data_IF_214960919122
#
_entry.id   IF_214960919122
#
_cell.length_a   1.000
_cell.length_b   1.000
_cell.length_c   1.000
_cell.angle_alpha   90.00
_cell.angle_beta   90.00
_cell.angle_gamma   90.00
#
_symmetry.space_group_name_H-M   'P 1'
#
loop_
_entity.id
_entity.type
_entity.pdbx_description
1 polymer ?
#
# COMPACT_ATOMS: atom_id res chain seq x y z
N UNK A 1 23.73 10.09 36.20
CA UNK A 1 23.35 9.51 34.80
C UNK A 1 22.68 9.97 33.45
N UNK A 2 22.95 9.34 32.37
CA UNK A 2 22.22 10.14 31.28
C UNK A 2 21.03 9.69 31.10
N UNK A 3 20.14 10.47 30.29
CA UNK A 3 18.47 10.28 30.80
C UNK A 3 18.24 8.93 30.29
N UNK A 4 18.99 8.16 29.42
CA UNK A 4 18.37 7.01 28.71
C UNK A 4 18.79 6.12 29.74
N UNK A 5 19.92 6.33 30.29
CA UNK A 5 20.56 5.44 31.48
C UNK A 5 19.89 5.31 32.49
N UNK A 6 18.84 6.40 32.90
CA UNK A 6 18.15 6.52 33.99
C UNK A 6 16.81 5.77 33.63
N UNK A 7 16.06 6.14 32.18
CA UNK A 7 14.91 5.38 31.90
C UNK A 7 15.21 3.35 31.79
N UNK A 8 16.95 3.49 31.53
CA UNK A 8 17.14 2.06 31.55
C UNK A 8 16.65 1.41 32.93
N UNK A 9 17.93 2.29 33.62
CA UNK A 9 17.60 1.60 35.23
C UNK A 9 16.12 1.57 35.72
N UNK A 10 15.08 2.68 35.50
CA UNK A 10 13.89 2.09 35.87
C UNK A 10 13.36 1.24 35.36
N UNK A 11 13.49 0.90 34.22
CA UNK A 11 13.01 -0.38 33.40
C UNK A 11 13.61 -1.91 34.17
N UNK A 12 14.49 -1.76 34.20
CA UNK A 12 15.67 -3.01 35.11
C UNK A 12 14.72 -2.89 36.42
N UNK A 13 14.33 -1.88 37.16
CA UNK A 13 13.86 -1.82 38.30
C UNK A 13 12.27 -1.98 38.49
N UNK A 14 11.48 -2.43 37.56
CA UNK A 14 10.32 -2.57 37.41
C UNK A 14 9.55 -1.26 37.88
N UNK A 15 10.36 -0.37 37.96
CA UNK A 15 9.62 1.00 38.75
C UNK A 15 8.90 2.06 38.03
N UNK A 16 7.56 1.45 37.63
CA UNK A 16 6.79 2.32 37.17
C UNK A 16 6.37 3.73 36.88
N UNK A 17 6.89 4.48 38.26
CA UNK A 17 6.65 5.79 38.48
C UNK A 17 7.79 6.74 38.21
N UNK A 18 8.97 6.24 38.15
CA UNK A 18 10.17 6.50 37.39
C UNK A 18 10.19 6.45 35.86
N UNK A 19 9.76 5.18 35.59
CA UNK A 19 9.19 5.17 33.81
C UNK A 19 8.63 6.33 33.40
N UNK A 20 7.16 6.73 34.09
CA UNK A 20 6.33 7.61 33.88
C UNK A 20 7.56 8.56 33.83
N UNK A 21 8.15 9.15 34.89
CA UNK A 21 8.65 10.53 35.58
C UNK A 21 9.86 10.98 34.07
N UNK A 22 10.73 9.62 34.34
CA UNK A 22 11.96 9.64 32.61
C UNK A 22 11.07 10.03 31.21
N UNK A 23 9.68 9.28 31.10
CA UNK A 23 9.40 9.27 29.78
C UNK A 23 8.41 10.81 29.64
N UNK A 24 7.92 11.32 30.42
CA UNK A 24 7.42 12.62 30.50
C UNK A 24 8.71 13.90 30.53
N UNK A 25 9.53 13.40 31.37
CA UNK A 25 10.89 14.61 31.38
C UNK A 25 11.48 14.83 30.38
N UNK A 26 11.45 13.39 29.78
CA UNK A 26 12.55 13.00 28.34
C UNK A 26 11.74 13.15 26.94
N UNK A 27 11.06 13.38 26.45
CA UNK A 27 10.16 12.87 25.47
C UNK A 27 10.91 12.54 23.96
N UNK A 28 12.11 13.13 23.93
CA UNK A 28 13.23 12.96 22.95
C UNK A 28 13.69 11.37 23.02
N UNK A 29 13.12 10.70 24.43
CA UNK A 29 13.68 9.21 24.34
C UNK A 29 12.95 8.06 23.36
N UNK A 30 11.85 8.81 22.83
CA UNK A 30 10.74 8.27 22.22
C UNK A 30 11.20 7.92 20.76
N UNK A 31 12.17 9.45 20.30
CA UNK A 31 12.67 9.63 19.18
C UNK A 31 13.73 8.48 18.92
N UNK A 32 14.17 7.24 19.24
CA UNK A 32 15.28 6.76 18.83
C UNK A 32 15.06 5.90 18.31
N UNK A 33 15.06 6.00 16.91
CA UNK A 33 14.96 5.32 15.66
C UNK A 33 15.81 4.36 15.12
N UNK A 34 15.37 3.06 15.09
CA UNK A 34 16.49 1.96 14.92
C UNK A 34 18.41 1.66 14.38
N UNK A 35 18.56 1.06 15.29
CA UNK A 35 20.01 0.46 15.02
C UNK A 35 20.92 0.59 16.00
N UNK A 36 20.26 0.72 17.80
CA UNK A 36 20.94 0.31 19.01
C UNK A 36 20.86 -1.15 19.00
N UNK A 37 21.74 -1.84 19.52
CA UNK A 37 21.95 -3.48 20.23
C UNK A 37 21.18 -3.73 20.93
N UNK A 38 20.35 -2.84 21.72
CA UNK A 38 18.48 -3.07 22.60
C UNK A 38 18.00 -1.77 22.62
N UNK A 39 16.92 -1.79 22.06
CA UNK A 39 15.47 -1.28 21.98
C UNK A 39 15.35 -1.05 23.45
N UNK A 40 14.95 0.04 24.30
CA UNK A 40 14.01 -0.11 25.55
C UNK A 40 12.76 -0.69 25.13
N UNK A 41 12.23 -0.81 24.51
CA UNK A 41 10.61 -1.37 24.68
C UNK A 41 10.86 -2.59 24.69
N UNK A 42 11.61 -3.27 24.00
CA UNK A 42 12.03 -4.88 23.71
C UNK A 42 12.52 -5.23 25.58
N UNK A 43 13.27 -4.35 25.86
CA UNK A 43 14.16 -4.80 27.31
C UNK A 43 12.70 -4.26 28.34
N UNK A 44 11.91 -3.41 28.61
CA UNK A 44 10.32 -3.37 29.13
C UNK A 44 10.05 -4.42 29.08
N UNK A 45 9.68 -5.61 27.73
CA UNK A 45 9.13 -6.80 27.77
C UNK A 45 9.76 -7.77 28.72
N UNK A 46 10.60 -7.66 28.38
CA UNK A 46 11.58 -8.56 29.16
C UNK A 46 11.17 -8.80 30.75
N UNK A 47 10.44 -7.42 31.56
CA UNK A 47 10.66 -7.38 32.46
C UNK A 47 8.74 -7.85 32.85
N UNK A 48 7.79 -8.15 31.98
CA UNK A 48 7.08 -8.47 32.25
C UNK A 48 5.81 -7.54 32.55
N UNK A 49 5.80 -6.12 32.51
CA UNK A 49 5.14 -5.21 33.10
C UNK A 49 4.32 -4.62 32.50
N UNK A 50 2.98 -4.97 31.10
CA UNK A 50 2.08 -4.29 30.67
C UNK A 50 1.96 -2.50 31.40
N UNK A 51 2.09 -2.70 32.53
CA UNK A 51 1.85 -1.26 32.77
C UNK A 51 3.02 0.02 32.37
N UNK A 52 4.21 -0.66 32.37
CA UNK A 52 6.02 0.55 31.96
C UNK A 52 5.99 0.14 30.23
N UNK A 53 5.18 -1.14 29.12
CA UNK A 53 5.13 -1.38 28.59
C UNK A 53 4.00 -0.09 27.69
N UNK A 54 2.88 0.05 28.19
CA UNK A 54 1.45 1.00 27.99
C UNK A 54 2.08 2.74 28.09
N UNK A 55 2.44 2.70 29.10
CA UNK A 55 3.43 4.32 29.21
C UNK A 55 4.14 4.18 28.70
N UNK A 56 4.92 3.81 28.25
CA UNK A 56 6.43 3.38 27.39
C UNK A 56 5.49 4.35 26.25
N UNK A 57 4.50 3.11 25.34
CA UNK A 57 3.82 3.43 23.94
C UNK A 57 2.94 4.69 23.82
N UNK A 58 2.39 5.02 25.44
CA UNK A 58 1.61 6.15 25.40
C UNK A 58 2.71 7.70 25.31
N UNK A 59 3.68 7.34 25.68
CA UNK A 59 4.96 8.30 25.26
C UNK A 59 5.68 8.48 24.02
N UNK A 60 5.07 7.48 22.86
CA UNK A 60 5.66 7.45 21.62
C UNK A 60 6.37 6.82 21.38
N UNK A 61 7.03 5.92 22.08
CA UNK A 61 7.86 4.84 21.79
C UNK A 61 7.36 3.95 21.00
N UNK A 62 8.29 3.74 19.60
CA UNK A 62 7.96 2.86 18.39
C UNK A 62 7.53 0.85 18.77
N UNK A 63 6.88 1.20 18.29
CA UNK A 63 6.23 -0.51 18.78
C UNK A 63 7.06 -1.57 18.14
N UNK A 64 7.45 -1.45 17.08
CA UNK A 64 8.15 -2.84 16.54
C UNK A 64 9.73 -2.81 16.43
N UNK A 65 10.29 -2.07 17.33
CA UNK A 65 11.94 -1.96 17.37
C UNK A 65 12.85 -3.02 17.21
N UNK A 66 13.50 -3.42 16.32
CA UNK A 66 13.99 -4.99 15.65
C UNK A 66 15.41 -4.68 16.67
N UNK A 67 15.18 -5.94 17.89
CA UNK A 67 17.00 -5.89 18.01
C UNK A 67 17.34 -7.00 17.48
N UNK A 68 18.52 -6.55 17.42
CA UNK A 68 19.93 -7.56 16.31
C UNK A 68 20.82 -8.34 17.57
N UNK A 69 21.48 -9.11 17.39
CA UNK A 69 21.41 -9.51 15.77
C UNK A 69 19.88 -10.30 15.38
N UNK A 70 19.37 -11.11 16.06
CA UNK A 70 18.29 -12.08 16.09
C UNK A 70 16.73 -11.41 15.32
N UNK A 71 16.75 -9.92 15.15
CA UNK A 71 15.64 -9.03 14.65
C UNK A 71 14.40 -9.30 15.22
N UNK A 72 14.43 -9.29 16.44
CA UNK A 72 13.21 -9.92 17.54
C UNK A 72 12.45 -8.59 17.83
N UNK A 73 11.17 -8.72 17.73
CA UNK A 73 10.18 -7.43 18.22
C UNK A 73 9.41 -7.55 19.65
N UNK A 74 9.20 -6.53 20.26
CA UNK A 74 8.64 -6.31 21.07
C UNK A 74 7.76 -7.68 21.41
N UNK A 75 6.76 -7.79 20.11
CA UNK A 75 5.72 -9.25 19.99
C UNK A 75 6.47 -10.27 20.24
N UNK A 76 7.63 -10.57 19.34
CA UNK A 76 8.29 -12.01 19.72
C UNK A 76 9.01 -12.26 21.22
N UNK A 77 9.33 -10.70 21.41
CA UNK A 77 9.88 -11.58 23.19
C UNK A 77 8.24 -11.90 23.76
N UNK A 78 7.20 -11.29 23.62
CA UNK A 78 6.16 -11.52 24.73
C UNK A 78 5.77 -12.83 23.89
N UNK A 79 6.03 -13.17 23.10
CA UNK A 79 5.81 -14.81 23.12
C UNK A 79 6.67 -15.88 23.18
N UNK A 80 7.60 -15.71 23.81
CA UNK A 80 8.80 -16.22 24.08
C UNK A 80 8.92 -16.56 25.59
N UNK A 81 8.11 -15.03 26.45
CA UNK A 81 7.82 -15.12 27.59
C UNK A 81 6.86 -15.88 27.76
N UNK A 82 5.91 -16.39 27.02
CA UNK A 82 4.72 -16.83 27.63
C UNK A 82 3.68 -15.47 28.37
N UNK A 83 3.66 -14.66 28.07
CA UNK A 83 2.75 -12.90 28.27
C UNK A 83 1.78 -12.77 27.82
N UNK A 84 0.66 -13.76 27.70
CA UNK A 84 -0.59 -13.67 27.63
C UNK A 84 -0.96 -11.69 27.49
N UNK A 85 -0.92 -11.35 28.49
CA UNK A 85 -1.47 -9.32 28.46
C UNK A 85 -0.64 -8.54 27.65
N UNK A 86 0.64 -8.91 27.46
CA UNK A 86 1.56 -8.11 26.82
C UNK A 86 1.09 -8.44 25.41
N UNK A 87 1.39 -9.47 24.82
CA UNK A 87 0.79 -9.90 23.62
C UNK A 87 -0.67 -9.49 23.08
N UNK A 88 -1.43 -9.09 23.65
CA UNK A 88 -2.82 -8.93 23.69
C UNK A 88 -2.58 -7.29 24.18
N UNK A 89 -2.07 -6.77 24.46
CA UNK A 89 -1.73 -5.14 24.90
C UNK A 89 -1.20 -4.76 23.29
N UNK A 90 0.27 -5.22 22.94
CA UNK A 90 1.35 -4.76 21.47
C UNK A 90 0.27 -5.09 20.55
N UNK A 91 -0.83 -6.09 20.40
CA UNK A 91 -1.36 -6.21 18.99
C UNK A 91 -2.57 -5.10 19.03
N UNK A 92 -2.87 -5.25 20.08
CA UNK A 92 -4.06 -3.70 20.15
C UNK A 92 -3.78 -2.73 20.07
N UNK A 93 -2.54 -1.99 20.54
CA UNK A 93 -1.75 -0.93 19.52
C UNK A 93 -1.17 -0.83 18.26
N UNK A 94 -1.41 -1.79 17.77
CA UNK A 94 -0.57 -2.38 16.45
C UNK A 94 0.47 -2.73 15.94
N UNK A 95 1.10 -3.34 16.87
CA UNK A 95 2.01 -4.19 16.86
C UNK A 95 1.83 -5.41 15.35
N UNK A 96 2.90 -5.20 14.46
CA UNK A 96 2.95 -5.59 13.25
C UNK A 96 3.29 -6.98 13.35
N UNK A 97 2.77 -8.25 13.29
CA UNK A 97 2.63 -9.60 13.62
C UNK A 97 3.67 -10.33 12.72
N UNK A 98 4.05 -8.95 11.48
CA UNK A 98 4.76 -9.83 10.01
C UNK A 98 6.44 -9.22 10.09
N UNK A 99 6.72 -8.55 11.59
CA UNK A 99 7.93 -7.80 11.25
C UNK A 99 8.69 -8.95 12.65
N UNK A 100 9.75 -9.35 12.13
CA UNK A 100 10.58 -10.69 12.75
C UNK A 100 10.01 -11.67 12.54
N UNK A 101 10.38 -12.39 13.47
CA UNK A 101 9.49 -14.00 13.74
C UNK A 101 8.39 -14.57 14.76
N UNK A 102 7.37 -13.40 15.02
CA UNK A 102 6.45 -14.00 16.24
C UNK A 102 5.65 -14.97 15.74
N UNK A 103 5.08 -15.26 14.56
CA UNK A 103 4.05 -16.45 14.39
C UNK A 103 4.96 -18.20 14.34
N UNK A 104 5.88 -17.87 13.92
CA UNK A 104 6.83 -18.98 14.21
C UNK A 104 7.26 -18.89 15.28
N UNK A 105 7.45 -17.87 16.17
CA UNK A 105 7.89 -18.49 17.84
C UNK A 105 6.80 -18.68 18.74
N UNK A 106 5.41 -18.98 18.16
CA UNK A 106 4.47 -19.25 18.86
C UNK A 106 4.61 -20.36 18.68
N UNK A 107 5.26 -21.50 18.21
CA UNK A 107 5.20 -22.77 17.96
C UNK A 107 6.19 -23.21 18.87
N UNK A 108 6.88 -22.67 19.61
CA UNK A 108 7.72 -22.55 20.85
C UNK A 108 7.64 -22.49 21.75
N UNK A 109 6.41 -22.52 22.00
CA UNK A 109 5.69 -21.91 23.71
C UNK A 109 5.53 -23.03 24.57
N UNK A 110 5.66 -23.09 25.16
CA UNK A 110 5.73 -24.40 26.53
C UNK A 110 4.55 -25.28 26.63
N UNK A 111 2.91 -25.07 26.21
CA UNK A 111 1.70 -25.61 25.97
C UNK A 111 1.10 -25.77 24.91
N UNK A 112 0.45 -26.80 23.98
CA UNK A 112 -0.46 -26.55 23.02
C UNK A 112 -1.57 -25.49 23.33
N UNK A 113 -2.07 -25.43 24.33
CA UNK A 113 -3.45 -24.52 24.20
C UNK A 113 -2.76 -23.23 24.37
N UNK A 114 -1.29 -22.79 24.60
CA UNK A 114 -0.52 -21.49 24.45
C UNK A 114 -0.41 -21.11 23.26
N UNK A 115 0.17 -22.32 22.51
CA UNK A 115 0.61 -22.60 21.08
C UNK A 115 -0.76 -22.02 19.92
N UNK A 116 -1.62 -22.36 20.11
CA UNK A 116 -2.88 -22.58 19.75
C UNK A 116 -3.67 -21.05 20.02
N UNK A 117 -3.37 -20.88 21.18
CA UNK A 117 -4.29 -19.16 21.69
C UNK A 117 -3.36 -18.06 20.66
N UNK A 118 -2.25 -18.30 20.49
CA UNK A 118 -1.24 -17.31 20.33
C UNK A 118 -1.28 -17.83 18.62
N UNK A 119 -1.26 -18.69 17.93
CA UNK A 119 -1.47 -18.90 16.46
C UNK A 119 -2.39 -17.84 15.80
N UNK A 120 -4.10 -18.57 16.60
CA UNK A 120 -5.17 -17.75 16.46
C UNK A 120 -5.12 -16.01 16.82
N UNK A 121 -4.57 -15.81 17.74
CA UNK A 121 -4.69 -14.27 18.09
C UNK A 121 -3.68 -13.18 17.24
N UNK A 122 -2.80 -14.29 16.87
CA UNK A 122 -1.69 -13.51 15.51
C UNK A 122 -2.11 -13.23 14.46
N UNK A 123 -2.99 -14.57 14.48
CA UNK A 123 -3.46 -14.44 12.85
C UNK A 123 -5.01 -13.23 12.39
N UNK A 124 -5.78 -13.79 13.36
CA UNK A 124 -6.69 -12.18 13.60
C UNK A 124 -6.22 -10.72 13.31
N UNK A 125 -5.13 -10.78 13.99
CA UNK A 125 -4.61 -9.48 13.72
C UNK A 125 -3.60 -9.57 12.62
N UNK A 126 -4.04 -10.06 11.77
CA UNK A 126 -3.19 -9.96 10.31
C UNK A 126 -1.85 -10.81 9.99
N UNK A 127 -1.15 -11.83 10.71
CA UNK A 127 -0.36 -12.29 10.14
C UNK A 127 -0.63 -13.46 9.10
N UNK A 128 0.46 -13.26 8.34
CA UNK A 128 1.00 -13.87 7.02
C UNK A 128 0.98 -15.13 7.67
N UNK A 129 0.27 -15.89 7.15
CA UNK A 129 0.32 -17.67 7.27
C UNK A 129 1.10 -18.33 6.03
N UNK A 130 1.16 -17.92 5.45
CA UNK A 130 2.06 -18.44 3.83
C UNK A 130 3.38 -17.53 3.89
N UNK A 131 3.78 -16.65 4.62
CA UNK A 131 4.74 -16.09 5.01
C UNK A 131 6.45 -16.86 4.94
N UNK A 132 7.21 -16.75 4.09
CA UNK A 132 8.42 -17.53 4.03
C UNK A 132 9.51 -17.05 4.82
N UNK A 133 10.32 -18.08 5.45
CA UNK A 133 11.32 -17.60 6.39
C UNK A 133 12.37 -18.57 5.96
N UNK A 134 13.53 -17.86 5.51
CA UNK A 134 14.88 -18.77 5.45
C UNK A 134 15.51 -18.98 6.48
N UNK A 135 15.75 -20.55 6.34
CA UNK A 135 16.61 -21.46 7.34
C UNK A 135 17.94 -21.40 7.67
N UNK A 136 18.29 -21.02 8.50
CA UNK A 136 19.66 -20.87 8.48
C UNK A 136 19.97 -19.61 8.07
N UNK A 137 19.51 -18.48 7.56
CA UNK A 137 19.00 -17.24 6.59
C UNK A 137 19.67 -17.65 5.30
N UNK A 138 19.49 -19.17 4.36
CA UNK A 138 19.83 -19.65 3.42
C UNK A 138 18.52 -19.36 2.80
N UNK A 139 18.32 -18.40 1.66
CA UNK A 139 17.34 -17.94 0.86
C UNK A 139 16.67 -19.55 0.15
N UNK A 140 17.77 -19.96 -0.18
CA UNK A 140 17.02 -21.82 -1.14
C UNK A 140 16.20 -22.62 -0.38
N UNK A 141 16.79 -22.53 1.01
CA UNK A 141 15.87 -23.45 1.89
C UNK A 141 14.85 -22.61 2.92
N UNK A 142 13.71 -22.46 2.48
CA UNK A 142 12.85 -21.43 2.93
C UNK A 142 11.79 -22.42 3.46
N UNK A 143 11.31 -21.98 4.74
CA UNK A 143 9.46 -22.87 5.08
C UNK A 143 8.56 -21.87 5.76
N UNK A 144 7.75 -22.38 5.79
CA UNK A 144 6.29 -21.49 7.00
C UNK A 144 6.03 -21.93 8.01
N UNK A 145 5.06 -21.43 8.61
CA UNK A 145 5.06 -21.37 10.10
C UNK A 145 4.06 -23.19 9.98
N UNK A 146 3.40 -23.17 8.62
CA UNK A 146 2.95 -24.74 8.03
C UNK A 146 4.41 -25.73 8.51
N UNK A 147 4.73 -25.47 7.59
CA UNK A 147 6.00 -26.62 7.69
C UNK A 147 6.70 -26.83 9.04
N UNK A 148 6.52 -26.28 10.06
CA UNK A 148 7.35 -25.60 11.54
C UNK A 148 6.17 -26.61 12.21
N UNK A 149 4.88 -26.58 11.66
CA UNK A 149 3.97 -26.73 12.84
C UNK A 149 3.70 -28.08 13.10
N UNK A 150 3.79 -28.85 14.23
CA UNK A 150 3.78 -30.33 14.35
C UNK A 150 2.18 -30.46 14.96
N UNK A 151 1.91 -30.03 15.60
CA UNK A 151 0.83 -30.28 16.43
C UNK A 151 -0.62 -30.17 15.39
N UNK A 152 -1.35 -31.12 15.73
CA UNK A 152 -2.81 -31.51 14.62
C UNK A 152 -3.47 -30.32 14.42
N UNK A 153 -3.84 -30.09 15.82
CA UNK A 153 -4.82 -28.94 16.19
C UNK A 153 -4.51 -27.46 15.16
N UNK A 154 -3.00 -27.12 15.34
CA UNK A 154 -2.61 -26.01 14.99
C UNK A 154 -2.31 -26.00 13.76
N UNK A 155 -1.93 -26.98 12.95
CA UNK A 155 -2.09 -27.88 11.35
C UNK A 155 -3.56 -27.62 10.67
N UNK A 156 -4.27 -27.61 11.50
CA UNK A 156 -6.09 -27.97 10.91
C UNK A 156 -6.34 -26.47 10.93
N UNK A 157 -5.89 -25.90 11.62
CA UNK A 157 -6.01 -24.19 11.89
C UNK A 157 -5.82 -23.68 10.73
N UNK A 158 -4.25 -23.18 10.54
CA UNK A 158 -3.47 -22.94 9.54
C UNK A 158 -3.96 -22.96 8.58
N UNK A 159 -4.11 -24.50 8.42
CA UNK A 159 -4.68 -24.83 6.63
C UNK A 159 -6.17 -24.22 6.61
N UNK A 160 -7.18 -23.95 7.21
CA UNK A 160 -8.44 -23.54 7.53
C UNK A 160 -8.13 -21.84 7.28
N UNK A 161 -7.26 -21.37 6.99
CA UNK A 161 -6.99 -19.90 6.96
C UNK A 161 -6.14 -20.06 5.97
N UNK A 162 -5.96 -21.23 4.97
CA UNK A 162 -5.28 -21.15 4.07
C UNK A 162 -3.58 -21.22 3.80
N UNK A 163 -3.53 -21.31 4.73
CA UNK A 163 -1.62 -22.25 5.10
C UNK A 163 -1.07 -22.76 4.31
N UNK A 164 0.00 -22.94 3.34
CA UNK A 164 0.88 -23.96 3.00
C UNK A 164 1.91 -23.67 2.89
N UNK A 165 2.55 -25.18 2.69
CA UNK A 165 4.14 -25.61 2.80
C UNK A 165 4.33 -24.61 2.35
N UNK A 166 6.12 -24.24 2.42
CA UNK A 166 7.03 -24.13 1.40
C UNK A 166 7.10 -24.99 0.17
N UNK A 167 7.04 -26.50 0.27
CA UNK A 167 6.79 -26.88 -0.29
C UNK A 167 5.53 -27.17 -1.61
N UNK A 168 4.25 -26.54 -1.25
CA UNK A 168 3.21 -26.40 -2.13
C UNK A 168 2.98 -24.49 -2.48
N UNK A 169 3.72 -24.05 -1.47
CA UNK A 169 4.05 -22.84 -1.99
C UNK A 169 5.28 -22.96 -3.45
N UNK A 170 5.70 -23.58 -3.43
CA UNK A 170 7.09 -24.30 -4.77
C UNK A 170 6.41 -24.85 -5.40
N UNK A 171 5.44 -25.72 -5.40
CA UNK A 171 4.73 -26.82 -5.81
C UNK A 171 3.29 -26.14 -6.18
N UNK A 172 2.88 -25.06 -6.20
CA UNK A 172 1.84 -24.65 -6.88
C UNK A 172 2.41 -24.11 -8.22
N UNK A 173 1.93 -23.80 -9.68
CA UNK A 173 2.97 -24.01 -10.69
C UNK A 173 3.27 -22.57 -10.26
N UNK A 174 4.42 -22.19 -10.03
CA UNK A 174 5.25 -20.95 -10.25
C UNK A 174 5.45 -21.15 -11.99
N UNK A 175 4.41 -20.42 -12.47
CA UNK A 175 4.60 -20.04 -13.73
C UNK A 175 5.83 -19.81 -14.09
N UNK A 176 6.46 -20.69 -15.22
CA UNK A 176 7.61 -20.08 -15.65
C UNK A 176 7.48 -18.67 -15.85
N UNK A 177 9.08 -17.99 -15.71
CA UNK A 177 9.41 -16.71 -16.57
C UNK A 177 8.47 -16.87 -17.49
N UNK A 178 8.30 -17.27 -18.59
CA UNK A 178 7.67 -17.84 -19.94
C UNK A 178 6.29 -17.43 -19.49
N UNK A 179 5.70 -18.65 -18.76
CA UNK A 179 4.42 -18.58 -18.12
C UNK A 179 3.52 -16.79 -17.37
N UNK A 180 4.72 -16.68 -16.46
CA UNK A 180 4.16 -15.61 -15.53
C UNK A 180 4.06 -14.26 -16.55
N UNK A 181 5.26 -14.21 -17.13
CA UNK A 181 5.13 -13.15 -18.70
C UNK A 181 3.82 -13.83 -19.65
N UNK A 182 3.37 -14.81 -20.02
CA UNK A 182 2.06 -14.65 -20.83
C UNK A 182 0.97 -14.91 -19.99
N UNK A 183 0.93 -14.91 -18.48
CA UNK A 183 -0.32 -14.47 -17.85
C UNK A 183 -0.32 -12.98 -17.39
N UNK A 184 0.33 -12.37 -17.11
CA UNK A 184 1.06 -10.93 -17.07
C UNK A 184 0.12 -10.19 -18.29
N UNK A 185 0.41 -10.92 -19.44
CA UNK A 185 0.57 -10.46 -20.95
C UNK A 185 -0.69 -10.86 -21.12
N UNK A 186 -1.25 -11.77 -20.50
CA UNK A 186 -3.03 -11.93 -20.53
C UNK A 186 -4.03 -10.86 -19.86
N UNK A 187 -3.02 -10.64 -19.07
CA UNK A 187 -3.97 -9.95 -17.64
C UNK A 187 -4.01 -8.45 -18.40
N UNK A 188 -2.81 -8.00 -19.34
CA UNK A 188 -2.48 -6.46 -19.47
C UNK A 188 -3.55 -6.55 -21.75
N UNK A 189 -3.40 -7.85 -21.60
CA UNK A 189 -4.32 -8.11 -23.00
C UNK A 189 -6.49 -7.99 -22.95
N UNK A 190 -6.35 -8.17 -21.24
CA UNK A 190 -7.89 -8.31 -20.79
C UNK A 190 -8.00 -6.51 -20.85
N UNK A 191 -7.72 -5.97 -20.67
CA UNK A 191 -7.62 -4.48 -19.95
C UNK A 191 -7.70 -3.93 -21.47
N UNK A 192 -6.73 -4.11 -22.48
CA UNK A 192 -6.87 -3.61 -23.75
C UNK A 192 -7.90 -4.31 -24.27
N UNK A 193 -8.30 -5.12 -24.46
CA UNK A 193 -9.66 -5.92 -25.06
C UNK A 193 -11.09 -5.30 -24.23
N UNK A 194 -11.16 -4.84 -22.99
CA UNK A 194 -11.91 -3.78 -22.39
C UNK A 194 -12.11 -2.62 -23.37
N UNK A 195 -11.24 -1.41 -23.09
CA UNK A 195 -10.86 -0.40 -23.83
C UNK A 195 -10.88 -0.56 -25.35
N UNK A 196 -10.62 -1.37 -25.83
CA UNK A 196 -10.87 -1.95 -27.30
C UNK A 196 -12.49 -1.89 -27.62
N UNK A 197 -13.36 -2.77 -26.63
CA UNK A 197 -14.92 -3.26 -26.68
C UNK A 197 -14.93 -2.05 -26.35
N UNK A 198 -15.04 -1.19 -25.41
CA UNK A 198 -15.74 -0.18 -25.13
C UNK A 198 -15.86 1.21 -25.56
N UNK A 199 -14.26 1.53 -26.54
CA UNK A 199 -14.21 2.72 -26.90
C UNK A 199 -14.14 2.97 -27.89
N UNK A 200 -12.86 1.97 -28.76
CA UNK A 200 -12.63 1.29 -30.24
C UNK A 200 -11.50 0.87 -30.66
N UNK A 201 -10.31 1.00 -32.09
CA UNK A 201 -9.30 0.11 -31.97
C UNK A 201 -8.42 0.71 -31.40
N UNK A 202 -7.54 0.01 -30.70
CA UNK A 202 -6.18 0.55 -30.06
C UNK A 202 -5.05 0.53 -30.86
N UNK A 203 -4.48 1.44 -31.30
CA UNK A 203 -3.65 0.95 -31.64
C UNK A 203 -2.13 0.46 -31.51
N UNK A 204 -1.41 -0.27 -32.01
CA UNK A 204 -0.35 -1.10 -31.80
C UNK A 204 0.65 -1.11 -31.46
N UNK A 205 0.82 0.39 -30.95
CA UNK A 205 2.52 0.43 -30.53
C UNK A 205 2.00 1.04 -28.98
N UNK A 206 2.37 1.03 -28.39
CA UNK A 206 2.22 1.58 -26.38
C UNK A 206 2.92 2.26 -26.12
N UNK A 207 3.50 3.71 -26.04
CA UNK A 207 3.72 4.44 -25.16
C UNK A 207 4.67 3.78 -24.02
N UNK A 208 5.91 3.56 -24.01
CA UNK A 208 6.53 3.21 -22.33
C UNK A 208 7.08 4.02 -21.74
N UNK A 209 7.41 3.93 -20.62
CA UNK A 209 8.69 4.59 -19.67
C UNK A 209 9.91 4.70 -20.62
N UNK A 210 10.57 5.80 -20.94
CA UNK A 210 12.39 5.89 -20.92
C UNK A 210 13.13 5.07 -20.39
N UNK A 211 13.01 4.85 -19.05
CA UNK A 211 13.81 4.24 -17.89
C UNK A 211 12.97 3.10 -17.33
N UNK A 212 13.21 2.27 -17.28
CA UNK A 212 11.99 0.98 -16.89
C UNK A 212 12.47 1.15 -15.34
N UNK A 213 10.98 1.61 -14.65
CA UNK A 213 10.26 1.66 -13.20
C UNK A 213 10.62 -0.17 -12.88
N UNK A 214 10.48 0.26 -11.69
CA UNK A 214 10.04 -1.42 -10.94
C UNK A 214 8.89 -2.20 -11.52
N UNK A 215 8.05 -1.54 -11.58
CA UNK A 215 6.90 -1.70 -12.11
C UNK A 215 6.08 -0.95 -13.38
N UNK A 216 6.40 -1.58 -14.44
CA UNK A 216 6.17 -1.26 -16.24
C UNK A 216 5.10 -1.33 -16.67
N UNK A 217 4.81 -0.03 -16.59
CA UNK A 217 3.41 1.23 -17.10
C UNK A 217 3.85 1.12 -18.51
N UNK A 218 2.80 0.90 -19.21
CA UNK A 218 2.43 1.59 -20.73
C UNK A 218 1.38 2.29 -20.85
N UNK A 219 1.33 2.86 -21.92
CA UNK A 219 0.17 4.16 -21.97
C UNK A 219 -0.38 3.50 -23.47
N UNK A 220 -1.82 3.18 -23.76
CA UNK A 220 -2.14 2.80 -25.36
C UNK A 220 -3.40 4.18 -25.66
N UNK A 221 -2.80 3.96 -27.12
CA UNK A 221 -3.93 5.45 -27.75
C UNK A 221 -5.05 4.46 -28.31
N UNK A 222 -6.10 5.43 -28.21
CA UNK A 222 -7.54 5.13 -29.04
C UNK A 222 -7.54 6.15 -29.86
N UNK A 223 -7.04 6.19 -31.05
CA UNK A 223 -7.06 7.00 -31.85
C UNK A 223 -8.71 7.82 -32.48
N UNK A 224 -9.24 9.17 -33.21
CA UNK A 224 -10.27 10.05 -33.07
C UNK A 224 -10.86 8.80 -33.90
N UNK A 225 -12.72 8.67 -33.82
CA UNK A 225 -13.31 7.81 -35.35
C UNK A 225 -14.25 8.92 -35.84
N UNK A 226 -14.78 8.25 -36.37
CA UNK A 226 -15.60 9.00 -37.23
C UNK A 226 -16.69 10.03 -36.70
N UNK A 227 -17.64 8.96 -35.89
CA UNK A 227 -18.58 9.53 -34.59
C UNK A 227 -17.55 10.08 -33.10
N UNK A 228 -16.00 10.11 -32.67
CA UNK A 228 -15.62 10.48 -31.49
C UNK A 228 -14.58 10.58 -31.89
N UNK A 229 -14.40 12.77 -31.72
CA UNK A 229 -13.73 13.70 -32.14
C UNK A 229 -12.85 13.96 -30.82
N UNK A 230 -12.06 13.44 -30.78
CA UNK A 230 -11.18 12.87 -29.41
C UNK A 230 -10.24 11.41 -29.56
N UNK A 231 -9.10 11.51 -29.05
CA UNK A 231 -8.42 10.44 -28.25
C UNK A 231 -8.22 10.36 -26.84
N UNK A 232 -8.22 8.48 -26.71
CA UNK A 232 -8.26 8.39 -25.52
C UNK A 232 -6.83 7.85 -25.15
N UNK A 233 -6.04 8.10 -24.08
CA UNK A 233 -5.20 7.67 -23.58
C UNK A 233 -5.35 6.86 -22.45
N UNK A 234 -4.95 5.52 -22.50
CA UNK A 234 -4.94 4.62 -20.78
C UNK A 234 -3.57 3.68 -20.51
N UNK A 235 -3.65 3.36 -19.56
CA UNK A 235 -2.57 2.69 -18.74
C UNK A 235 -2.88 1.56 -18.66
N UNK A 236 -1.83 0.73 -18.94
CA UNK A 236 -1.78 -0.91 -18.39
C UNK A 236 -0.66 -1.27 -17.44
N UNK A 237 -0.82 -2.02 -16.60
CA UNK A 237 0.02 -2.29 -15.48
C UNK A 237 0.06 -1.64 -14.03
N UNK A 238 -0.72 -0.99 -13.90
CA UNK A 238 -1.15 -0.31 -12.77
C UNK A 238 -2.30 -1.54 -12.07
N UNK A 239 -3.15 -1.82 -12.51
CA UNK A 239 -3.76 -3.18 -11.70
C UNK A 239 -2.53 -4.59 -12.15
N UNK A 240 -1.53 -4.53 -12.72
CA UNK A 240 -0.67 -5.81 -12.84
C UNK A 240 -0.62 -6.78 -10.88
N UNK A 241 -0.95 -5.46 -10.03
CA UNK A 241 -0.41 -6.02 -8.46
C UNK A 241 -1.67 -5.11 -7.93
N UNK A 242 -2.31 -5.08 -6.48
CA UNK A 242 -3.30 -4.98 -5.87
C UNK A 242 -2.07 -3.45 -4.77
N UNK A 243 -2.66 -2.66 -4.98
CA UNK A 243 -2.35 -1.33 -4.02
C UNK A 243 -2.86 -1.70 -2.67
N UNK A 244 -2.13 -1.15 -2.18
CA UNK A 244 -2.51 -1.18 -0.51
C UNK A 244 -3.21 -0.25 -0.14
N UNK A 245 -4.91 -1.13 -0.08
CA UNK A 245 -5.69 -0.55 0.19
C UNK A 245 -6.18 -1.07 1.40
N UNK A 246 -6.48 -0.02 2.71
CA UNK A 246 -7.40 0.02 3.86
C UNK A 246 -8.77 -1.14 3.62
N UNK A 247 -8.97 -1.67 4.90
CA UNK A 247 -9.83 -2.89 4.89
C UNK A 247 -11.14 -1.94 4.49
N UNK A 248 -11.89 -2.67 3.90
CA UNK A 248 -13.22 -2.11 3.31
C UNK A 248 -13.46 -1.49 2.04
N UNK A 249 -12.29 -0.86 1.54
CA UNK A 249 -12.00 -0.70 0.42
C UNK A 249 -11.26 -1.51 -0.81
N UNK A 250 -10.89 -2.55 -0.63
CA UNK A 250 -10.46 -3.65 -1.55
C UNK A 250 -11.18 -3.94 -3.38
N UNK A 251 -12.02 -3.27 -3.36
CA UNK A 251 -13.05 -2.78 -4.71
C UNK A 251 -11.92 -1.49 -5.19
N UNK A 252 -11.19 -1.25 -4.58
CA UNK A 252 -10.02 -0.43 -5.10
C UNK A 252 -8.75 -0.82 -5.41
N UNK A 253 -8.39 -2.19 -5.39
CA UNK A 253 -6.82 -2.61 -4.87
C UNK A 253 -6.45 -2.80 -6.26
N UNK A 254 -7.01 -2.76 -7.63
CA UNK A 254 -6.64 -3.22 -9.23
C UNK A 254 -7.73 -1.78 -9.83
N UNK A 255 -6.38 -0.86 -10.21
CA UNK A 255 -6.93 0.27 -11.08
C UNK A 255 -6.18 0.06 -12.47
N UNK A 256 -7.04 1.08 -13.22
CA UNK A 256 -6.09 1.70 -14.87
C UNK A 256 -6.92 3.16 -14.72
N UNK A 257 -5.93 3.84 -15.24
CA UNK A 257 -6.46 5.60 -15.53
C UNK A 257 -6.29 5.93 -17.01
N UNK A 258 -7.34 6.87 -17.23
CA UNK A 258 -7.41 6.86 -18.70
C UNK A 258 -7.92 8.35 -18.96
N UNK A 259 -7.54 8.97 -19.85
CA UNK A 259 -7.63 10.45 -20.04
C UNK A 259 -7.86 10.70 -21.42
N UNK A 260 -9.14 11.47 -21.94
CA UNK A 260 -9.42 12.22 -23.19
C UNK A 260 -8.51 13.37 -23.66
N UNK A 261 -8.55 13.43 -24.67
CA UNK A 261 -7.71 14.76 -25.38
C UNK A 261 -8.68 14.79 -26.70
N UNK A 262 -8.02 16.19 -26.91
CA UNK A 262 -8.68 16.75 -28.27
C UNK A 262 -7.97 15.81 -29.52
N UNK A 263 -8.80 15.92 -30.51
CA UNK A 263 -8.64 14.55 -31.64
C UNK A 263 -6.91 15.08 -32.68
N UNK A 264 -6.45 16.48 -32.50
CA UNK A 264 -5.26 17.15 -32.43
C UNK A 264 -3.93 17.35 -31.58
N UNK A 265 -4.37 16.25 -30.52
CA UNK A 265 -3.52 16.10 -29.49
C UNK A 265 -1.54 15.49 -29.93
N UNK A 266 -0.64 15.87 -29.95
CA UNK A 266 0.60 15.60 -30.99
C UNK A 266 1.33 14.73 -29.87
N UNK A 267 0.79 13.73 -29.56
CA UNK A 267 1.85 12.60 -28.59
C UNK A 267 3.42 11.96 -29.13
N UNK A 268 3.34 12.21 -30.79
CA UNK A 268 4.69 11.74 -31.15
C UNK A 268 5.70 13.46 -30.80
N UNK A 269 5.36 14.27 -30.01
CA UNK A 269 6.27 15.61 -29.86
C UNK A 269 6.78 15.09 -28.22
N UNK A 270 7.46 14.67 -27.64
CA UNK A 270 7.24 13.99 -26.47
C UNK A 270 8.11 14.71 -25.93
N UNK A 271 9.13 15.63 -26.68
CA UNK A 271 10.07 16.81 -26.09
C UNK A 271 9.32 18.08 -25.54
N UNK A 272 8.01 18.05 -26.12
CA UNK A 272 7.16 19.35 -25.73
C UNK A 272 6.49 19.35 -24.60
N UNK A 273 6.42 19.72 -23.34
CA UNK A 273 5.46 19.85 -22.69
C UNK A 273 4.40 20.07 -22.49
N UNK A 274 4.12 20.91 -23.32
CA UNK A 274 2.32 21.25 -23.52
C UNK A 274 1.89 20.20 -24.03
N UNK A 275 1.98 19.04 -24.82
CA UNK A 275 1.39 18.14 -24.94
C UNK A 275 2.00 16.28 -24.57
N UNK A 276 3.38 16.52 -23.71
CA UNK A 276 4.06 15.61 -23.21
C UNK A 276 3.07 15.48 -21.52
N UNK A 277 2.91 16.51 -20.75
CA UNK A 277 2.34 16.70 -19.89
C UNK A 277 1.68 15.03 -18.91
N UNK A 278 -0.05 14.84 -19.88
CA UNK A 278 -0.68 14.22 -19.90
C UNK A 278 0.27 12.60 -19.25
N UNK A 279 0.90 12.02 -20.56
CA UNK A 279 1.82 11.43 -20.09
C UNK A 279 2.38 11.06 -19.01
N UNK A 280 3.79 12.13 -18.65
CA UNK A 280 4.10 12.41 -17.88
C UNK A 280 3.21 12.04 -16.42
N UNK A 281 2.06 12.65 -15.86
CA UNK A 281 1.38 12.88 -14.93
C UNK A 281 0.30 11.27 -15.06
N UNK A 282 0.03 10.53 -15.60
CA UNK A 282 -0.47 9.25 -16.18
C UNK A 282 1.01 8.13 -15.52
N UNK A 283 1.60 8.16 -15.92
CA UNK A 283 2.85 7.29 -15.54
C UNK A 283 3.30 7.76 -14.12
N UNK A 284 3.14 9.03 -13.97
CA UNK A 284 3.65 9.65 -12.21
C UNK A 284 2.34 8.46 -11.28
N UNK A 285 1.02 9.08 -11.51
CA UNK A 285 -0.28 8.29 -10.88
C UNK A 285 -0.11 6.84 -10.63
N UNK A 286 0.01 6.20 -11.53
CA UNK A 286 0.13 4.82 -12.34
C UNK A 286 1.05 3.89 -11.55
N UNK A 287 2.54 5.04 -11.02
CA UNK A 287 3.49 4.33 -10.27
C UNK A 287 3.36 4.69 -8.95
N UNK A 288 2.68 5.78 -8.48
CA UNK A 288 2.81 5.87 -7.16
C UNK A 288 2.16 5.21 -6.26
N UNK A 289 1.26 4.27 -6.18
CA UNK A 289 0.59 3.90 -5.13
C UNK A 289 1.67 2.56 -4.56
N UNK A 290 2.27 1.78 -5.93
CA UNK A 290 3.46 0.84 -5.89
C UNK A 290 4.53 1.25 -5.46
N UNK A 291 4.95 2.29 -5.55
CA UNK A 291 6.20 3.04 -5.22
C UNK A 291 6.28 3.64 -3.37
N UNK A 292 4.92 3.95 -3.04
CA UNK A 292 4.94 4.17 -1.64
C UNK A 292 3.78 3.41 -1.11
N UNK A 293 3.79 2.55 -1.24
CA UNK A 293 2.81 1.36 -0.72
C UNK A 293 1.94 1.93 -0.20
N UNK A 294 0.83 2.29 -0.79
CA UNK A 294 -0.48 3.77 -1.17
C UNK A 294 -1.34 2.44 -2.21
N UNK A 295 -2.18 3.31 -1.79
CA UNK A 295 -3.52 3.49 -3.04
C UNK A 295 -3.78 4.84 -3.67
N UNK A 296 -4.91 4.94 -4.76
CA UNK A 296 -5.22 6.27 -5.17
C UNK A 296 -6.15 6.99 -4.52
N UNK A 297 -6.83 6.10 -3.35
CA UNK A 297 -7.85 6.52 -2.82
C UNK A 297 -9.49 6.07 -3.03
N UNK A 298 -10.53 5.76 -2.76
CA UNK A 298 -12.07 5.17 -3.14
C UNK A 298 -12.58 5.97 -4.55
N UNK A 299 -13.51 6.11 -4.91
CA UNK A 299 -14.53 6.44 -5.86
C UNK A 299 -14.09 7.78 -6.09
N UNK A 300 -13.48 8.55 -5.83
CA UNK A 300 -13.40 10.38 -6.49
C UNK A 300 -11.99 10.82 -5.11
N UNK A 301 -11.06 10.94 -5.87
CA UNK A 301 -9.55 11.61 -5.56
C UNK A 301 -9.42 12.61 -6.14
N UNK A 302 -9.02 13.59 -5.50
CA UNK A 302 -7.72 14.47 -6.07
C UNK A 302 -6.26 15.09 -5.62
N UNK A 303 -5.34 14.98 -6.93
CA UNK A 303 -3.95 15.11 -6.58
C UNK A 303 -3.42 16.47 -6.58
N UNK A 304 -2.87 17.00 -5.85
CA UNK A 304 -2.32 18.56 -6.54
C UNK A 304 -1.18 18.32 -6.69
N UNK A 305 -0.53 19.15 -7.84
CA UNK A 305 1.13 19.23 -8.13
C UNK A 305 1.71 20.13 -7.16
N UNK A 306 1.96 19.78 -5.62
CA UNK A 306 2.73 20.26 -4.92
C UNK A 306 2.10 20.94 -3.78
N UNK A 307 2.20 21.23 -2.55
CA UNK A 307 1.28 22.01 -1.32
C UNK A 307 2.11 23.28 -1.51
N UNK A 308 1.06 24.34 -1.88
CA UNK A 308 0.10 24.71 -2.41
C UNK A 308 0.22 24.47 -3.58
N UNK A 309 -0.82 24.23 -4.63
CA UNK A 309 -1.22 23.60 -5.94
C UNK A 309 -0.41 24.61 -6.58
N UNK A 310 0.50 23.86 -7.51
CA UNK A 310 1.03 24.73 -8.88
C UNK A 310 0.68 23.88 -10.39
N UNK A 311 0.88 24.74 -10.98
CA UNK A 311 0.62 24.12 -12.32
C UNK A 311 1.24 22.92 -12.74
N UNK A 312 0.39 22.01 -13.33
CA UNK A 312 0.86 20.73 -13.72
C UNK A 312 1.86 20.72 -14.87
N UNK A 313 1.89 21.90 -15.56
CA UNK A 313 3.49 21.99 -16.59
C UNK A 313 3.26 23.14 -16.63
N UNK A 314 4.36 23.95 -17.13
CA UNK A 314 4.78 25.32 -17.47
C UNK A 314 3.49 25.43 -18.64
N UNK A 315 2.93 26.71 -18.57
CA UNK A 315 1.53 27.15 -19.56
C UNK A 315 0.57 26.02 -19.75
N UNK A 316 0.38 25.35 -18.48
CA UNK A 316 -1.20 24.73 -18.70
C UNK A 316 -1.53 25.62 -17.71
N UNK A 317 -3.17 25.33 -17.67
CA UNK A 317 -4.00 26.40 -16.59
C UNK A 317 -4.08 25.54 -15.49
N UNK A 318 -4.18 23.95 -15.31
CA UNK A 318 -4.35 23.35 -14.63
C UNK A 318 -3.49 23.12 -13.29
N UNK A 319 -3.66 23.08 -11.93
CA UNK A 319 -3.00 22.51 -11.31
C UNK A 319 -3.19 21.65 -10.42
N UNK A 320 -4.22 20.55 -10.31
CA UNK A 320 -4.92 19.51 -9.61
C UNK A 320 -5.58 18.15 -10.80
N UNK A 321 -5.31 17.14 -10.54
CA UNK A 321 -5.85 15.78 -11.06
C UNK A 321 -6.93 15.25 -10.36
N UNK A 322 -8.38 15.91 -10.77
CA UNK A 322 -9.20 14.45 -10.24
C UNK A 322 -9.23 13.17 -10.81
N UNK A 323 -8.82 12.44 -9.82
CA UNK A 323 -9.37 10.63 -10.73
C UNK A 323 -11.07 10.32 -9.85
N UNK A 324 -11.54 10.10 -10.98
CA UNK A 324 -13.03 9.19 -10.68
C UNK A 324 -13.27 7.65 -11.32
N UNK A 325 -13.94 7.02 -10.63
CA UNK A 325 -13.63 5.64 -10.58
C UNK A 325 -15.17 5.88 -11.58
N UNK A 326 -15.01 5.71 -12.85
CA UNK A 326 -16.18 5.87 -13.91
C UNK A 326 -16.62 4.38 -14.29
N UNK A 327 -16.19 3.21 -14.07
CA UNK A 327 -16.48 2.38 -14.77
C UNK A 327 -15.48 1.13 -13.96
N UNK A 328 -16.14 -0.01 -13.66
CA UNK A 328 -15.09 -1.35 -13.23
C UNK A 328 -15.63 -2.22 -14.27
N UNK A 329 -14.23 -3.46 -14.67
CA UNK A 329 -14.86 -4.66 -14.76
C UNK A 329 -14.12 -5.80 -14.13
N UNK A 330 -14.82 -6.84 -14.29
CA UNK A 330 -13.52 -8.08 -13.48
C UNK A 330 -12.68 -9.19 -14.51
N UNK A 331 -11.60 -9.34 -14.50
CA UNK A 331 -11.03 -10.05 -14.54
C UNK A 331 -10.60 -11.55 -15.05
N UNK A 332 -10.34 -12.00 -15.74
CA UNK A 332 -10.36 -13.84 -15.41
C UNK A 332 -10.26 -13.87 -14.17
N UNK A 333 -8.72 -13.73 -13.43
CA UNK A 333 -8.54 -14.08 -12.16
C UNK A 333 -9.56 -13.49 -11.06
N UNK A 334 -10.62 -13.13 -10.95
CA UNK A 334 -11.66 -12.46 -10.67
C UNK A 334 -11.43 -11.48 -9.44
N UNK A 335 -10.64 -10.68 -10.36
CA UNK A 335 -10.20 -9.17 -9.76
C UNK A 335 -11.07 -8.08 -10.40
N UNK A 336 -11.45 -7.26 -9.42
CA UNK A 336 -12.05 -5.78 -10.18
C UNK A 336 -11.06 -5.32 -10.04
N UNK A 337 -11.10 -4.37 -11.48
CA UNK A 337 -10.48 -2.99 -12.08
C UNK A 337 -11.17 -1.88 -12.17
N UNK A 338 -10.71 -1.15 -11.72
CA UNK A 338 -11.69 0.18 -11.39
C UNK A 338 -10.72 1.20 -12.58
N UNK A 339 -11.70 1.79 -13.32
CA UNK A 339 -11.34 2.86 -14.33
C UNK A 339 -11.06 4.14 -13.80
N UNK A 340 -9.98 4.68 -13.68
CA UNK A 340 -10.36 5.93 -13.18
C UNK A 340 -10.07 7.13 -14.45
N UNK A 341 -10.91 7.72 -14.53
CA UNK A 341 -11.06 9.17 -15.76
C UNK A 341 -9.78 10.25 -15.07
N UNK A 342 -9.06 10.45 -15.08
CA UNK A 342 -8.29 11.79 -15.24
C UNK A 342 -8.92 13.07 -15.29
N UNK A 343 -9.12 13.80 -14.83
CA UNK A 343 -9.54 15.58 -15.33
C UNK A 343 -8.79 16.61 -14.44
N UNK A 344 -8.12 17.02 -15.18
CA UNK A 344 -7.58 18.35 -14.46
C UNK A 344 -8.49 19.40 -14.24
N UNK A 345 -7.96 19.86 -12.71
CA UNK A 345 -9.06 21.07 -12.35
C UNK A 345 -7.85 22.45 -11.91
N UNK A 346 -8.18 23.37 -11.89
CA UNK A 346 -8.23 24.68 -11.83
C UNK A 346 -8.00 24.45 -9.88
N UNK A 347 -6.79 25.58 -9.41
CA UNK A 347 -6.98 26.03 -8.07
C UNK A 347 -7.98 26.09 -7.09
N UNK A 348 -8.96 27.37 -7.75
CA UNK A 348 -10.01 27.27 -7.22
C UNK A 348 -11.08 26.25 -7.47
N UNK A 349 -10.98 25.34 -8.19
CA UNK A 349 -12.50 24.12 -8.68
C UNK A 349 -11.43 23.53 -7.09
N UNK A 350 -10.36 23.21 -6.66
CA UNK A 350 -9.92 22.05 -5.59
C UNK A 350 -10.14 22.97 -4.38
N UNK A 351 -10.46 24.41 -4.25
CA UNK A 351 -10.73 25.23 -3.18
C UNK A 351 -12.62 25.23 -3.17
N UNK A 352 -13.08 25.08 -4.33
CA UNK A 352 -14.48 24.96 -3.80
C UNK A 352 -14.82 23.25 -3.39
N UNK A 353 -13.96 22.93 -3.49
CA UNK A 353 -14.01 20.97 -2.80
C UNK A 353 -13.35 21.52 -1.21
N UNK A 354 -12.48 22.19 -1.69
CA UNK A 354 -11.99 21.77 0.27
C UNK A 354 -13.14 22.74 0.80
N UNK A 355 -13.59 23.42 0.52
CA UNK A 355 -14.85 24.30 1.50
C UNK A 355 -15.96 24.15 1.37
N UNK A 356 -16.38 22.91 0.27
CA UNK A 356 -18.13 22.54 -0.14
C UNK A 356 -18.18 21.65 -0.33
N UNK A 357 -17.08 21.08 -0.24
CA UNK A 357 -16.91 19.20 -0.25
C UNK A 357 -17.04 18.37 -1.90
N UNK A 358 -17.10 17.45 -2.56
CA UNK A 358 -17.20 16.98 -3.86
C UNK A 358 -18.16 17.32 -4.59
N UNK A 359 -19.31 16.72 -3.47
CA UNK A 359 -20.53 17.07 -4.08
C UNK A 359 -21.20 18.38 -4.62
N UNK A 360 -20.27 19.59 -4.06
CA UNK A 360 -20.21 20.84 -4.93
C UNK A 360 -19.75 21.15 -5.81
N UNK A 361 -18.71 20.19 -5.94
CA UNK A 361 -17.77 20.41 -7.06
C UNK A 361 -17.97 19.77 -8.68
N UNK A 362 -19.10 18.44 -8.49
CA UNK A 362 -19.49 18.10 -9.18
C UNK A 362 -20.90 18.56 -9.82
N UNK A 363 -21.55 19.20 -8.93
CA UNK A 363 -22.68 20.17 -9.22
C UNK A 363 -22.38 21.18 -9.94
N UNK A 364 -21.33 21.42 -9.49
CA UNK A 364 -20.35 23.09 -10.37
C UNK A 364 -20.04 22.81 -11.98
N UNK A 365 -19.85 21.44 -11.92
CA UNK A 365 -19.24 20.75 -13.45
C UNK A 365 -20.37 20.67 -14.15
N UNK A 366 -21.17 19.97 -13.85
CA UNK A 366 -22.69 19.33 -14.05
C UNK A 366 -23.47 20.84 -14.86
N UNK A 367 -23.63 22.28 -13.75
CA UNK A 367 -24.24 23.20 -14.24
C UNK A 367 -23.47 23.64 -15.50
N UNK A 368 -22.18 23.71 -15.46
CA UNK A 368 -21.35 24.32 -16.41
C UNK A 368 -21.22 23.54 -17.51
N UNK A 369 -21.42 22.26 -18.00
CA UNK A 369 -21.70 21.41 -18.49
C UNK A 369 -19.77 21.15 -19.20
N UNK A 370 -18.79 20.59 -18.25
CA UNK A 370 -17.58 20.30 -18.27
C UNK A 370 -17.79 19.49 -19.30
N UNK A 371 -17.00 19.80 -20.27
CA UNK A 371 -16.65 18.37 -21.42
C UNK A 371 -15.49 17.75 -20.28
N UNK A 372 -15.66 15.78 -20.60
CA UNK A 372 -15.04 14.84 -19.95
C UNK A 372 -13.17 14.88 -21.05
N UNK A 373 -13.47 15.55 -22.03
CA UNK A 373 -11.91 15.75 -23.12
C UNK A 373 -11.54 17.04 -22.26
N UNK A 374 -10.26 17.22 -22.15
CA UNK A 374 -9.16 18.05 -22.00
C UNK A 374 -9.72 19.52 -22.89
N UNK A 375 -9.96 20.56 -21.85
CA UNK A 375 -10.32 21.81 -22.99
C UNK A 375 -9.45 23.21 -22.28
N UNK A 376 -7.83 23.40 -22.88
CA UNK A 376 -7.38 24.14 -22.11
C UNK A 376 -7.68 25.61 -22.11
N UNK A 377 -8.98 25.68 -22.73
CA UNK A 377 -9.44 27.05 -22.79
C UNK A 377 -10.38 26.93 -22.11
N UNK A 378 -11.18 26.06 -21.49
CA UNK A 378 -12.14 26.24 -20.90
C UNK A 378 -12.17 26.73 -19.14
N UNK A 379 -12.98 27.69 -19.08
CA UNK A 379 -12.78 28.27 -17.94
C UNK A 379 -12.88 27.54 -16.87
N UNK A 380 -12.72 28.26 -15.60
CA UNK A 380 -12.98 27.48 -14.16
C UNK A 380 -14.47 27.17 -14.22
N UNK A 381 -14.91 26.38 -13.47
CA UNK A 381 -16.53 26.02 -12.72
C UNK A 381 -16.68 27.40 -11.93
N UNK A 382 -15.82 27.56 -10.83
CA UNK A 382 -15.52 28.76 -10.04
C UNK A 382 -15.60 30.08 -10.49
N UNK A 383 -16.56 30.64 -10.61
CA UNK A 383 -16.75 32.73 -10.89
C UNK A 383 -15.75 33.35 -10.84
#
# INVERSE_FOLDING_TARGET
MKPEGMLYVAIIKNDLDKVIEACSKYPFLAEEREGKDKPLLSEAVTKGNPKIIEAMLDHGFYIDPLRLPEKTTPLGYSINYDQDEIIELLLTRGANPNIGRPLIGTLNCNTLEKRFKYVKLLVEHGADVNRLYDLYGDSNNQFTVLDWANDPEIVDYLREKGAKTAAELKAQPSLSIGESIKQEKSLLQEVITFFHNKIGGVESQAITETIPSTFPIAIHTIPPAEDRDYLTLFTTGLSSQAMNTPPGEEDYAYAELFIQLPSDWQLEKTNDIHWSWPLDWLFQIAQYPHENDTWLGGALTIIANDEPPQKLAPKIPFTCLMLFAEKSFVRSDQKQVQLYRVVPLYTEERDLELKEGIPALMRAFDRKNVPFVVDLHRPSVVD
#
